data_IF_186090631609
#
_entry.id   IF_186090631609
#
_cell.length_a   1.000
_cell.length_b   1.000
_cell.length_c   1.000
_cell.angle_alpha   90.00
_cell.angle_beta   90.00
_cell.angle_gamma   90.00
#
_symmetry.space_group_name_H-M   'P 1'
#
loop_
_entity.id
_entity.type
_entity.pdbx_description
1 polymer ?
#
# COMPACT_ATOMS: atom_id res chain seq x y z
N UNK A 1 -1.24 16.64 23.56
CA UNK A 1 -0.81 16.09 22.42
C UNK A 1 -1.62 15.91 21.15
N UNK A 2 -0.96 16.63 19.72
CA UNK A 2 -1.59 16.94 18.53
C UNK A 2 -1.48 14.97 17.92
N UNK A 3 -3.00 14.66 17.41
CA UNK A 3 -2.80 13.81 16.75
C UNK A 3 -1.68 13.62 15.86
N UNK A 4 -1.12 12.03 15.81
CA UNK A 4 -0.31 11.78 13.85
C UNK A 4 -0.99 12.39 13.03
N UNK A 5 -0.16 13.29 12.29
CA UNK A 5 -0.80 13.51 10.58
C UNK A 5 -0.75 12.15 9.84
N UNK A 6 -1.95 11.85 9.90
CA UNK A 6 -1.94 10.95 8.95
C UNK A 6 -2.22 11.38 7.51
N UNK A 7 -0.41 10.97 6.68
CA UNK A 7 -0.25 11.60 5.66
C UNK A 7 -1.59 10.77 4.37
N UNK A 8 -1.89 11.90 3.48
CA UNK A 8 -2.91 11.53 1.84
C UNK A 8 -2.08 10.12 1.25
N UNK A 9 -2.46 9.61 0.60
CA UNK A 9 -1.89 8.53 -0.37
C UNK A 9 -2.63 8.56 -1.27
N UNK A 10 -2.79 8.80 -3.12
CA UNK A 10 -3.25 8.47 -4.28
C UNK A 10 -3.16 7.36 -4.97
N UNK A 11 -3.83 6.60 -5.35
CA UNK A 11 -3.55 6.08 -6.67
C UNK A 11 -3.03 6.21 -7.67
N UNK A 12 -1.63 5.71 -8.10
CA UNK A 12 -1.58 6.40 -9.39
C UNK A 12 -1.43 5.42 -10.12
N UNK A 13 -1.20 3.64 -9.91
CA UNK A 13 -1.08 2.57 -10.58
C UNK A 13 -2.18 1.75 -10.09
N UNK A 14 -2.85 0.81 -10.66
CA UNK A 14 -3.41 -0.76 -10.35
C UNK A 14 -2.98 -1.33 -11.69
N UNK A 15 -2.46 -2.58 -11.30
CA UNK A 15 -1.94 -3.30 -12.04
C UNK A 15 -3.23 -4.34 -12.12
N UNK A 16 -3.59 -4.89 -13.02
CA UNK A 16 -4.01 -6.10 -13.57
C UNK A 16 -3.72 -6.97 -14.15
N UNK A 17 -3.43 -8.02 -12.37
CA UNK A 17 -3.03 -9.29 -12.52
C UNK A 17 -1.24 -9.45 -13.25
N UNK A 18 -0.38 -9.62 -12.34
CA UNK A 18 0.86 -9.89 -12.35
C UNK A 18 1.07 -11.96 -12.03
N UNK A 19 2.26 -12.28 -12.73
CA UNK A 19 2.39 -13.95 -12.21
C UNK A 19 1.87 -14.91 -12.80
N UNK A 20 1.67 -15.98 -12.71
CA UNK A 20 1.21 -17.45 -13.34
C UNK A 20 0.53 -18.38 -12.55
N UNK A 21 -0.02 -19.08 -12.71
CA UNK A 21 -0.64 -19.75 -11.72
C UNK A 21 -1.29 -19.29 -10.49
N UNK A 22 -0.54 -20.13 -9.06
CA UNK A 22 -0.57 -20.33 -8.32
C UNK A 22 -0.06 -18.81 -7.28
N UNK A 23 0.86 -18.37 -8.07
CA UNK A 23 1.52 -16.79 -7.98
C UNK A 23 0.84 -15.59 -8.47
N UNK A 24 -0.19 -15.75 -8.89
CA UNK A 24 -0.87 -14.43 -9.73
C UNK A 24 -1.21 -13.61 -7.85
N UNK A 25 -0.57 -12.40 -8.39
CA UNK A 25 -0.85 -11.40 -7.69
C UNK A 25 -0.81 -9.92 -8.25
N UNK A 26 -1.44 -8.76 -7.55
CA UNK A 26 -1.92 -7.68 -8.03
C UNK A 26 -1.21 -6.34 -7.45
N UNK A 27 -0.38 -5.43 -7.84
CA UNK A 27 0.06 -4.35 -7.44
C UNK A 27 -1.23 -3.42 -7.28
N UNK A 28 -1.03 -2.45 -6.02
CA UNK A 28 -1.56 -1.52 -5.98
C UNK A 28 -0.20 -0.35 -5.89
N UNK A 29 -0.30 1.06 -6.46
CA UNK A 29 1.11 1.72 -6.09
C UNK A 29 0.21 3.15 -6.07
N UNK A 30 0.42 3.78 -5.30
CA UNK A 30 0.07 5.26 -4.40
C UNK A 30 1.43 6.27 -4.26
N UNK A 31 0.91 7.49 -4.19
CA UNK A 31 1.79 8.84 -4.05
C UNK A 31 1.28 9.09 -2.54
N UNK A 32 2.42 9.46 -1.87
CA UNK A 32 2.13 10.13 -0.63
C UNK A 32 2.29 11.20 -1.10
N UNK A 33 1.29 12.33 -0.09
CA UNK A 33 1.68 13.74 0.22
C UNK A 33 2.71 14.30 0.63
N UNK A 34 3.47 13.35 1.05
CA UNK A 34 5.02 13.64 1.76
C UNK A 34 5.77 13.67 0.94
N UNK A 35 5.48 13.27 -0.27
CA UNK A 35 6.77 12.61 -1.45
C UNK A 35 6.92 11.08 -1.27
N UNK A 36 6.46 10.38 -0.66
CA UNK A 36 6.59 9.34 -0.53
C UNK A 36 5.89 8.27 -1.40
N UNK A 37 6.33 6.77 -1.52
CA UNK A 37 5.45 5.67 -2.65
C UNK A 37 5.16 4.65 -1.59
N UNK A 38 3.90 4.32 -2.44
CA UNK A 38 3.46 2.81 -1.04
C UNK A 38 3.13 1.83 -2.34
N UNK A 39 3.77 0.76 -1.98
CA UNK A 39 3.47 -0.35 -3.13
C UNK A 39 2.72 -1.30 -2.26
N UNK A 40 1.46 -1.94 -2.31
CA UNK A 40 0.75 -3.04 -2.29
C UNK A 40 0.47 -3.81 -3.07
N UNK A 41 1.23 -5.05 -2.78
CA UNK A 41 1.07 -6.52 -3.38
C UNK A 41 0.06 -7.83 -2.56
N UNK A 42 -0.86 -7.92 -3.61
CA UNK A 42 -1.72 -8.58 -3.11
C UNK A 42 -1.90 -9.88 -3.63
N UNK A 43 -1.98 -10.56 -3.27
CA UNK A 43 -1.95 -12.45 -3.21
C UNK A 43 -3.09 -12.91 -3.49
N UNK A 44 -3.36 -13.96 -4.37
CA UNK A 44 -4.63 -14.58 -4.71
C UNK A 44 -5.20 -15.45 -3.24
N UNK A 45 -4.38 -16.12 -2.36
CA UNK A 45 -4.64 -16.34 -0.84
C UNK A 45 -5.52 -15.45 -0.01
N UNK A 46 -5.35 -13.97 0.30
CA UNK A 46 -5.49 -13.07 0.67
C UNK A 46 -4.28 -12.45 1.24
N UNK A 47 -2.90 -13.09 1.79
CA UNK A 47 -2.03 -12.08 2.07
C UNK A 47 -1.84 -10.95 0.90
N UNK A 48 -0.81 -10.05 1.83
CA UNK A 48 -0.62 -8.89 1.33
C UNK A 48 0.35 -8.07 1.51
N UNK A 49 1.19 -7.92 0.70
CA UNK A 49 2.59 -6.97 1.41
C UNK A 49 2.54 -5.37 0.99
N UNK A 50 2.83 -4.40 1.86
CA UNK A 50 3.19 -3.13 1.41
C UNK A 50 4.28 -2.83 2.19
N UNK A 51 4.73 -2.32 1.05
CA UNK A 51 6.00 -1.62 0.92
C UNK A 51 5.74 -0.18 0.61
N UNK A 52 6.59 0.41 2.03
CA UNK A 52 6.49 1.78 1.75
C UNK A 52 8.27 2.50 1.28
N UNK A 53 8.05 3.34 1.16
CA UNK A 53 9.70 3.58 0.22
C UNK A 53 9.15 5.79 0.68
N UNK A 54 9.41 5.91 1.97
CA UNK A 54 9.59 7.57 2.78
C UNK A 54 9.89 8.62 1.58
N UNK A 55 9.68 9.31 2.08
CA UNK A 55 10.94 10.67 1.35
C UNK A 55 11.98 10.68 1.33
N UNK A 56 12.49 10.55 2.63
CA UNK A 56 13.82 10.52 3.22
C UNK A 56 14.79 9.16 2.39
N UNK A 57 13.99 8.62 1.50
CA UNK A 57 14.30 7.47 1.13
C UNK A 57 14.81 5.86 1.83
N UNK A 58 13.94 5.95 2.99
CA UNK A 58 13.63 4.66 3.82
C UNK A 58 12.92 3.57 3.64
N UNK A 59 12.65 2.38 3.82
CA UNK A 59 11.98 1.49 2.99
C UNK A 59 11.61 0.69 4.23
N UNK A 60 10.51 0.98 4.54
CA UNK A 60 9.83 -0.19 5.35
C UNK A 60 8.97 -1.37 4.44
N UNK A 61 8.54 -2.14 5.56
CA UNK A 61 7.70 -3.67 5.07
C UNK A 61 6.92 -4.25 5.94
N UNK A 62 5.67 -3.79 5.51
CA UNK A 62 4.04 -4.70 6.62
C UNK A 62 3.42 -5.87 5.69
N UNK A 63 3.42 -7.11 6.37
CA UNK A 63 2.63 -8.21 6.02
C UNK A 63 1.32 -8.39 6.55
N UNK A 64 0.49 -8.62 5.57
CA UNK A 64 -0.68 -8.78 6.27
C UNK A 64 -1.10 -10.34 6.06
N UNK A 65 -1.77 -11.44 6.63
CA UNK A 65 -2.31 -12.78 6.35
C UNK A 65 -3.73 -12.44 5.79
N UNK A 66 -4.20 -11.53 6.33
CA UNK A 66 -5.58 -11.77 5.59
C UNK A 66 -6.43 -10.35 5.08
N UNK A 67 -5.74 -10.04 3.94
CA UNK A 67 -5.66 -8.35 3.68
C UNK A 67 -7.22 -8.11 3.49
N UNK A 68 -7.92 -7.35 3.58
CA UNK A 68 -9.40 -6.85 3.53
C UNK A 68 -9.06 -5.72 2.26
N UNK A 69 -9.38 -4.46 2.54
CA UNK A 69 -9.57 -3.55 1.52
C UNK A 69 -7.86 -2.53 1.41
N UNK A 70 -7.02 -2.10 0.63
CA UNK A 70 -6.04 -1.26 0.19
C UNK A 70 -6.52 -0.08 1.20
N UNK A 71 -7.63 0.26 1.44
CA UNK A 71 -7.94 1.87 2.51
C UNK A 71 -7.11 1.79 3.80
N UNK A 72 -7.53 -0.19 4.45
CA UNK A 72 -7.17 -0.36 5.20
C UNK A 72 -5.93 -0.99 5.52
N UNK A 73 -4.76 -1.07 4.67
CA UNK A 73 -3.42 -1.27 4.48
C UNK A 73 -2.91 -0.57 4.79
N UNK A 74 -3.67 0.97 3.81
CA UNK A 74 -2.73 2.07 4.23
C UNK A 74 -2.50 2.86 5.44
N UNK A 75 -4.15 2.15 6.46
CA UNK A 75 -3.76 3.23 7.70
C UNK A 75 -3.26 2.46 9.02
N UNK A 76 -3.08 1.02 8.25
CA UNK A 76 -2.10 0.44 9.32
C UNK A 76 -0.83 0.94 8.95
N UNK A 77 0.20 1.40 7.83
CA UNK A 77 0.57 1.70 7.60
C UNK A 77 1.76 3.49 7.94
N UNK A 78 -0.38 4.13 8.34
CA UNK A 78 -0.18 5.43 8.83
C UNK A 78 -0.31 6.38 7.53
N UNK A 79 -0.87 5.87 6.48
CA UNK A 79 -1.33 6.88 5.13
C UNK A 79 -3.01 6.69 5.15
N UNK A 80 -3.62 7.50 4.60
CA UNK A 80 -5.20 7.74 4.35
C UNK A 80 -5.09 8.09 2.73
N UNK A 81 -5.92 6.68 1.85
CA UNK A 81 -6.32 6.87 0.79
C UNK A 81 -7.36 8.44 0.65
N UNK A 82 -6.96 8.98 -0.87
CA UNK A 82 -7.40 10.14 -0.82
C UNK A 82 -8.67 9.54 -2.19
N UNK A 83 -10.15 10.06 -1.62
CA UNK A 83 -10.93 10.18 -2.75
C UNK A 83 -10.58 10.68 -3.76
N UNK A 84 -10.59 10.43 -5.04
CA UNK A 84 -10.75 10.67 -6.10
C UNK A 84 -11.52 11.44 -6.38
#
# INVERSE_FOLDING_TARGET
>A
MSAPEIVGARLIEESHTTGRGGKRHWHSTYRADDGGEIVITRHRDRTALVTVLDADGSRREFRESNAGDDRWLLAVVGYRLQAA
#
